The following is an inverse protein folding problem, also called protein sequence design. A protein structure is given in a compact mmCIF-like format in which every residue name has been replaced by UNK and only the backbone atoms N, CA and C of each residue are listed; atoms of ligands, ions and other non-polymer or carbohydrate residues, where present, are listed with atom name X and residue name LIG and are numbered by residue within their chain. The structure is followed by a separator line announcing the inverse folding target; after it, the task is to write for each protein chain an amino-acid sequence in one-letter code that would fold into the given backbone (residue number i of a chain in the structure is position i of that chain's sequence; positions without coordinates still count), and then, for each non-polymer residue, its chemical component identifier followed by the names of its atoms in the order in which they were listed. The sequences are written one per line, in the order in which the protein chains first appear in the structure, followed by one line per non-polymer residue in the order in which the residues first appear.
data_IF_092425613914
#
_entry.id   IF_092425613914
#
_cell.length_a   1.000
_cell.length_b   1.000
_cell.length_c   1.000
_cell.angle_alpha   90.00
_cell.angle_beta   90.00
_cell.angle_gamma   90.00
#
_symmetry.space_group_name_H-M   'P 1'
#
loop_
_entity.id
_entity.type
_entity.pdbx_description
1 polymer ?
#
# COMPACT_ATOMS: atom_id res chain seq x y z
N UNK A 1 -9.03 -12.92 7.44
CA UNK A 1 -9.03 -11.59 6.99
C UNK A 1 -9.07 -11.29 6.11
N UNK A 2 -9.80 -10.05 5.46
CA UNK A 2 -10.54 -10.26 4.07
C UNK A 2 -10.69 -8.63 3.99
N UNK A 3 -10.61 -8.07 2.93
CA UNK A 3 -11.14 -6.68 2.54
C UNK A 3 -11.69 -6.79 1.50
N UNK A 4 -12.90 -6.53 1.18
CA UNK A 4 -13.82 -6.31 0.21
C UNK A 4 -14.47 -4.86 -0.32
N UNK A 5 -14.25 -5.10 -1.24
CA UNK A 5 -14.92 -3.81 -2.41
C UNK A 5 -15.83 -4.10 -3.48
N UNK A 6 -17.03 -3.22 -3.11
CA UNK A 6 -18.46 -3.60 -4.01
C UNK A 6 -18.48 -2.83 -4.65
N UNK A 7 -18.63 -2.70 -5.79
CA UNK A 7 -19.27 -2.00 -7.09
C UNK A 7 -18.82 -0.11 -6.60
N UNK A 8 -17.91 0.01 -6.55
CA UNK A 8 -17.57 1.48 -5.29
C UNK A 8 -16.99 1.94 -6.97
N UNK A 9 -17.57 3.47 -7.06
CA UNK A 9 -18.00 4.46 -7.91
C UNK A 9 -17.26 6.11 -7.16
N UNK A 10 -16.62 6.75 -7.82
CA UNK A 10 -16.22 8.00 -7.73
C UNK A 10 -16.08 9.21 -8.80
N UNK A 11 -16.77 10.45 -8.50
CA UNK A 11 -16.50 11.49 -9.47
C UNK A 11 -15.81 12.66 -9.06
N UNK A 12 -15.39 13.35 -9.79
CA UNK A 12 -14.46 14.13 -9.70
C UNK A 12 -15.21 15.51 -10.81
N UNK A 13 -16.72 16.04 -10.35
CA UNK A 13 -17.09 17.07 -11.41
C UNK A 13 -17.83 16.41 -12.33
N UNK A 14 -17.32 16.32 -13.81
CA UNK A 14 -17.55 15.93 -14.86
C UNK A 14 -17.05 14.08 -15.00
N UNK A 15 -15.81 14.09 -14.62
CA UNK A 15 -14.71 13.28 -14.35
C UNK A 15 -15.46 12.01 -13.72
N UNK A 16 -15.40 10.92 -14.34
CA UNK A 16 -15.23 9.54 -13.45
C UNK A 16 -14.09 8.69 -13.17
N UNK A 17 -13.89 9.17 -12.12
CA UNK A 17 -12.53 8.81 -11.37
C UNK A 17 -12.27 7.25 -11.28
N UNK A 18 -13.48 6.24 -10.53
CA UNK A 18 -13.60 4.78 -10.38
C UNK A 18 -15.14 4.89 -10.94
N UNK A 19 -15.47 3.86 -11.54
CA UNK A 19 -16.78 2.68 -12.00
C UNK A 19 -16.76 1.78 -11.73
N UNK A 20 -17.87 1.60 -10.69
CA UNK A 20 -18.16 0.03 -10.59
C UNK A 20 -17.12 -1.42 -9.87
N UNK A 21 -15.93 -0.53 -9.47
CA UNK A 21 -14.95 -1.40 -8.92
C UNK A 21 -15.40 -2.19 -7.77
N UNK A 22 -14.85 -3.50 -7.95
CA UNK A 22 -15.06 -4.87 -7.02
C UNK A 22 -14.06 -5.92 -7.45
N UNK A 23 -13.67 -6.08 -5.97
CA UNK A 23 -12.95 -7.37 -5.75
C UNK A 23 -12.45 -7.28 -4.44
N UNK A 24 -12.09 -8.72 -4.20
CA UNK A 24 -11.88 -9.01 -2.74
C UNK A 24 -9.89 -9.17 -2.61
N UNK A 25 -9.67 -9.16 -1.24
CA UNK A 25 -8.73 -9.67 -0.59
C UNK A 25 -8.47 -10.41 0.39
N UNK A 26 -7.47 -11.36 0.53
CA UNK A 26 -7.45 -12.39 1.97
C UNK A 26 -5.74 -12.05 2.21
N UNK A 27 -5.77 -12.09 3.39
CA UNK A 27 -4.38 -12.57 4.56
C UNK A 27 -3.43 -13.68 3.13
N UNK A 28 -2.48 -12.36 3.16
CA UNK A 28 -1.46 -13.62 2.31
C UNK A 28 -1.06 -13.06 0.69
N UNK A 29 -2.44 -12.15 0.29
CA UNK A 29 -2.32 -11.06 -1.37
C UNK A 29 -1.31 -10.22 -0.80
N UNK A 30 -0.21 -10.43 -1.52
CA UNK A 30 0.76 -9.15 -2.29
C UNK A 30 0.15 -8.69 -3.46
N UNK A 31 -0.85 -7.62 -3.78
CA UNK A 31 -1.64 -7.06 -4.78
C UNK A 31 -0.56 -6.41 -5.65
N UNK A 32 -0.23 -6.51 -6.78
CA UNK A 32 0.20 -5.15 -7.73
C UNK A 32 -1.03 -4.36 -8.30
N UNK A 33 -1.15 -3.30 -7.89
CA UNK A 33 -2.31 -2.60 -8.45
C UNK A 33 -1.95 -1.40 -9.69
N UNK A 34 -2.22 -2.03 -10.85
CA UNK A 34 -1.43 -1.36 -11.65
C UNK A 34 -2.64 -0.57 -13.03
N UNK A 35 -1.90 0.31 -13.72
CA UNK A 35 -2.67 1.23 -14.51
C UNK A 35 -1.79 2.39 -15.00
N UNK A 36 -2.30 2.96 -16.17
CA UNK A 36 -2.04 4.43 -16.49
C UNK A 36 -2.23 5.07 -15.24
N UNK A 37 -1.33 6.58 -15.86
CA UNK A 37 -1.62 7.80 -14.97
C UNK A 37 -2.91 8.19 -15.10
N UNK A 38 -3.81 8.59 -13.80
CA UNK A 38 -5.57 9.00 -14.01
C UNK A 38 -6.41 7.37 -14.00
N UNK A 39 -5.56 6.77 -13.90
CA UNK A 39 -6.80 5.19 -14.40
C UNK A 39 -7.89 5.21 -13.03
N UNK A 40 -7.22 6.26 -11.84
CA UNK A 40 -7.75 5.81 -10.74
C UNK A 40 -7.42 5.30 -9.33
N UNK A 41 -6.11 4.71 -9.29
CA UNK A 41 -5.03 4.10 -8.64
C UNK A 41 -5.24 4.90 -7.06
N UNK A 42 -4.48 5.97 -6.75
CA UNK A 42 -4.46 6.94 -5.93
C UNK A 42 -6.25 7.15 -4.99
N UNK A 43 -7.13 7.19 -5.93
CA UNK A 43 -8.27 7.06 -5.66
C UNK A 43 -8.79 6.53 -5.29
N UNK A 44 -8.93 5.10 -5.06
CA UNK A 44 -9.21 4.06 -4.96
C UNK A 44 -8.46 3.69 -3.62
N UNK A 45 -7.50 3.81 -3.50
CA UNK A 45 -6.37 3.65 -2.01
C UNK A 45 -6.58 4.81 -0.96
N UNK A 46 -6.66 6.19 -1.42
CA UNK A 46 -7.64 6.71 -0.68
C UNK A 46 -9.13 7.07 -0.34
N UNK A 47 -9.11 6.23 -0.88
CA UNK A 47 -10.84 6.03 -0.22
C UNK A 47 -10.72 4.29 0.48
N UNK A 48 -10.41 3.54 0.15
CA UNK A 48 -9.87 2.47 1.01
C UNK A 48 -9.28 2.66 2.62
N UNK A 49 -8.32 3.87 2.76
CA UNK A 49 -8.06 4.70 3.66
C UNK A 49 -8.93 5.13 4.19
N UNK A 50 -10.12 5.51 3.62
CA UNK A 50 -11.16 6.84 4.48
C UNK A 50 -10.51 8.22 4.61
N UNK A 51 -9.35 8.30 3.13
CA UNK A 51 -9.33 9.53 3.27
C UNK A 51 -10.14 10.30 2.38
N UNK A 52 -10.54 9.46 1.44
CA UNK A 52 -11.97 10.32 0.57
C UNK A 52 -13.02 9.26 0.87
N UNK A 53 -13.98 9.83 0.66
CA UNK A 53 -15.89 9.31 -0.24
C UNK A 53 -15.74 9.05 -1.09
N UNK A 54 -16.17 7.61 -1.26
CA UNK A 54 -16.72 6.67 -2.57
C UNK A 54 -18.13 7.67 -2.40
N UNK A 55 -18.47 7.71 -3.84
CA UNK A 55 -19.88 8.39 -4.32
C UNK A 55 -21.19 7.21 -4.09
N UNK A 56 -20.74 5.70 -4.43
CA UNK A 56 -21.41 4.93 -4.14
C UNK A 56 -20.88 3.40 -4.33
N UNK A 57 -21.36 2.56 -3.56
CA UNK A 57 -20.85 1.22 -3.57
C UNK A 57 -20.46 0.76 -2.06
N UNK A 58 -19.59 0.02 -1.27
CA UNK A 58 -19.45 -0.41 -0.31
C UNK A 58 -17.75 -1.15 -0.44
N UNK A 59 -17.40 -0.36 0.87
CA UNK A 59 -15.75 -1.34 1.33
C UNK A 59 -15.75 -1.82 2.84
N UNK A 60 -15.74 -2.43 3.01
CA UNK A 60 -15.59 -3.56 4.40
C UNK A 60 -14.01 -4.42 4.37
N UNK A 61 -13.68 -4.08 5.57
CA UNK A 61 -12.66 -5.06 6.77
C UNK A 61 -13.14 -5.74 8.02
N UNK A 62 -13.28 -6.91 7.32
CA UNK A 62 -13.28 -7.79 8.21
C UNK A 62 -15.17 -7.93 8.67
N UNK A 63 -15.97 -7.57 7.59
CA UNK A 63 -16.84 -7.21 7.76
C UNK A 63 -17.84 -6.18 8.22
N UNK A 64 -16.86 -5.12 9.01
CA UNK A 64 -16.77 -3.75 9.14
C UNK A 64 -16.75 -2.79 7.98
N UNK A 65 -18.17 -2.24 7.89
CA UNK A 65 -18.27 -0.98 6.63
C UNK A 65 -17.03 0.40 7.27
N UNK A 66 -16.48 0.33 6.21
CA UNK A 66 -15.23 1.69 6.18
C UNK A 66 -16.01 3.14 6.71
N UNK A 67 -16.99 3.08 6.18
CA UNK A 67 -17.67 4.62 6.51
C UNK A 67 -18.26 4.45 8.01
N UNK A 68 -18.84 3.26 7.97
CA UNK A 68 -19.83 3.45 9.28
C UNK A 68 -18.72 2.97 10.41
N UNK A 69 -17.73 2.73 10.39
CA UNK A 69 -16.61 2.14 11.38
C UNK A 69 -15.57 2.81 11.24
N UNK A 70 -15.53 3.75 10.70
CA UNK A 70 -14.18 4.68 10.44
C UNK A 70 -13.12 4.52 11.03
N UNK A 71 -12.95 4.66 12.34
CA UNK A 71 -12.21 4.29 13.36
C UNK A 71 -11.56 3.26 13.66
N UNK A 72 -12.06 2.53 13.62
CA UNK A 72 -11.91 0.90 13.80
C UNK A 72 -10.90 0.38 12.56
N UNK A 73 -11.88 0.72 11.41
CA UNK A 73 -11.39 0.47 10.34
C UNK A 73 -10.39 0.82 10.16
N UNK A 74 -9.74 2.10 9.82
CA UNK A 74 -8.46 2.94 10.22
C UNK A 74 -7.79 2.19 10.83
N UNK A 75 -7.74 1.99 11.54
CA UNK A 75 -6.98 1.62 12.85
C UNK A 75 -6.19 -0.07 12.24
N UNK A 76 -7.00 -0.87 11.27
CA UNK A 76 -6.57 -1.89 10.47
C UNK A 76 -5.95 -2.02 9.33
N UNK A 77 -5.51 -0.15 8.73
CA UNK A 77 -5.07 0.07 7.58
C UNK A 77 -3.55 0.98 8.14
N UNK A 78 -2.45 0.23 7.62
CA UNK A 78 -1.24 1.11 7.41
C UNK A 78 -0.99 1.79 5.89
N UNK A 79 -0.64 3.09 5.93
CA UNK A 79 -0.50 3.85 4.37
C UNK A 79 0.44 4.62 4.29
N UNK A 80 1.51 3.99 3.30
CA UNK A 80 2.16 4.75 2.98
C UNK A 80 1.80 5.31 1.39
N UNK A 81 1.62 7.07 1.64
CA UNK A 81 1.79 7.45 0.58
C UNK A 81 2.53 8.13 -0.61
N UNK A 82 2.55 8.23 -1.68
CA UNK A 82 3.88 8.20 -2.96
C UNK A 82 4.86 9.73 -2.27
N UNK A 83 3.94 11.01 -1.74
CA UNK A 83 5.10 11.81 -1.37
C UNK A 83 5.38 11.76 0.05
N UNK A 84 5.18 10.47 0.68
CA UNK A 84 5.75 10.42 2.01
C UNK A 84 5.90 11.00 3.10
N UNK A 85 4.92 11.92 4.01
CA UNK A 85 4.88 13.43 4.08
C UNK A 85 5.54 12.89 5.63
N UNK A 86 6.88 13.28 5.94
CA UNK A 86 7.90 12.83 6.82
C UNK A 86 8.23 14.05 7.59
N UNK A 87 8.12 14.13 8.67
CA UNK A 87 8.45 15.31 10.08
C UNK A 87 9.99 15.18 9.54
N UNK A 88 10.52 15.95 8.92
CA UNK A 88 11.90 16.04 8.52
C UNK A 88 13.20 16.42 9.56
N UNK A 89 12.58 17.08 10.80
CA UNK A 89 13.24 17.84 11.50
C UNK A 89 13.21 16.64 12.32
N UNK A 90 12.61 15.79 13.23
CA UNK A 90 13.01 14.71 13.82
C UNK A 90 13.92 13.63 13.82
N UNK A 91 14.15 12.79 14.77
CA UNK A 91 15.00 12.15 14.76
C UNK A 91 14.04 10.76 14.55
N UNK A 92 14.44 9.63 13.70
CA UNK A 92 13.93 8.43 13.42
C UNK A 92 12.97 7.67 14.33
N UNK A 93 13.83 7.83 15.54
CA UNK A 93 12.89 7.17 17.00
C UNK A 93 11.78 8.59 17.40
N UNK A 94 12.26 9.44 17.11
CA UNK A 94 11.09 10.48 17.77
C UNK A 94 9.75 10.74 16.98
N UNK A 95 9.85 10.48 15.63
CA UNK A 95 8.73 9.90 14.83
C UNK A 95 8.48 8.96 14.83
N UNK A 96 8.90 8.01 15.24
CA UNK A 96 8.15 6.83 15.56
C UNK A 96 7.42 6.66 16.74
N UNK A 97 8.25 7.01 18.11
CA UNK A 97 7.98 7.16 19.35
C UNK A 97 6.31 8.07 18.97
N UNK A 98 6.42 8.92 18.14
CA UNK A 98 5.14 9.99 18.17
C UNK A 98 3.87 9.43 17.41
N UNK A 99 4.21 8.73 16.40
CA UNK A 99 3.00 7.85 15.53
C UNK A 99 2.80 7.02 16.64
N UNK A 100 3.42 6.09 17.36
CA UNK A 100 3.10 5.35 18.13
C UNK A 100 2.08 5.85 19.00
N UNK A 101 2.52 6.81 19.46
CA UNK A 101 1.59 7.56 20.36
C UNK A 101 0.39 8.06 20.17
N UNK A 102 -0.27 8.56 18.47
CA UNK A 102 -1.34 8.77 18.27
C UNK A 102 -2.26 7.53 18.26
N UNK A 103 -1.51 6.10 18.07
CA UNK A 103 -2.34 4.85 18.00
C UNK A 103 -2.62 4.32 19.59
N UNK A 104 -2.43 5.55 20.50
CA UNK A 104 -2.74 4.76 21.93
C UNK A 104 -1.51 3.49 22.24
N UNK A 105 -0.59 3.00 21.99
CA UNK A 105 0.21 1.79 22.14
C UNK A 105 0.25 1.35 23.77
N UNK A 106 -0.01 0.45 24.00
CA UNK A 106 0.31 0.15 25.22
C UNK A 106 1.78 0.03 25.64
N UNK A 107 2.70 -0.95 24.91
CA UNK A 107 4.15 -1.51 24.85
C UNK A 107 4.66 -0.64 23.87
N UNK A 108 4.77 0.69 23.66
CA UNK A 108 5.39 1.75 22.34
C UNK A 108 7.09 1.26 22.29
N UNK A 109 7.74 1.47 23.50
CA UNK A 109 9.18 1.49 23.45
C UNK A 109 9.45 -0.22 22.76
N UNK A 110 8.54 -1.05 23.08
CA UNK A 110 8.67 -2.48 22.52
C UNK A 110 8.55 -2.48 21.22
N UNK A 111 7.39 -1.90 20.54
CA UNK A 111 6.36 -2.06 19.19
C UNK A 111 7.69 -1.08 18.26
N UNK A 112 8.09 0.40 19.27
CA UNK A 112 9.29 0.61 17.93
C UNK A 112 10.10 0.09 18.09
N UNK A 113 10.66 -0.44 18.53
CA UNK A 113 12.13 -0.97 18.40
C UNK A 113 11.84 -2.19 17.72
N UNK A 114 10.78 -3.30 17.76
CA UNK A 114 10.16 -4.56 17.17
C UNK A 114 10.45 -3.89 15.53
N UNK A 115 9.96 -2.52 15.36
CA UNK A 115 9.40 -2.11 13.84
C UNK A 115 10.79 -1.76 13.71
N UNK A 116 11.62 -1.07 13.87
CA UNK A 116 12.94 -0.70 13.57
C UNK A 116 13.76 -1.38 13.16
N UNK A 117 13.78 -2.94 14.04
CA UNK A 117 14.62 -4.24 13.55
C UNK A 117 14.04 -4.57 12.56
N UNK A 118 12.58 -4.88 12.28
CA UNK A 118 11.75 -5.27 11.17
C UNK A 118 12.51 -4.88 9.88
N UNK A 119 12.15 -2.92 9.80
CA UNK A 119 12.33 -2.54 8.74
C UNK A 119 13.95 -2.18 8.24
N UNK A 120 14.97 -2.38 9.52
CA UNK A 120 15.96 -2.36 8.99
C UNK A 120 16.80 -0.83 8.97
N UNK A 121 16.19 -0.53 10.47
CA UNK A 121 16.40 0.92 10.42
C UNK A 121 17.55 1.29 11.15
N UNK A 122 17.93 0.56 12.37
CA UNK A 122 18.90 0.12 13.84
C UNK A 122 19.85 1.32 13.73
N UNK A 123 20.86 1.27 12.54
CA UNK A 123 21.56 2.26 11.91
C UNK A 123 21.56 3.39 11.89
N UNK A 124 20.59 4.39 11.65
CA UNK A 124 20.24 5.12 11.29
C UNK A 124 18.98 5.87 12.81
N UNK A 125 18.63 5.44 13.46
CA UNK A 125 17.47 5.76 14.75
C UNK A 125 18.04 7.08 15.52
N UNK A 126 19.25 7.52 15.82
CA UNK A 126 19.83 8.71 15.87
C UNK A 126 20.17 9.78 15.08
N UNK A 127 19.75 9.67 13.84
CA UNK A 127 19.95 10.25 12.44
C UNK A 127 18.48 11.61 12.48
N UNK A 128 18.22 12.76 12.34
CA UNK A 128 17.27 13.37 11.75
C UNK A 128 16.91 13.04 10.27
N UNK A 129 15.17 12.42 10.04
CA UNK A 129 14.92 11.86 8.84
C UNK A 129 15.34 12.94 7.71
N UNK A 130 15.87 14.02 7.89
CA UNK A 130 16.48 14.90 6.52
C UNK A 130 17.61 14.49 5.86
N UNK A 131 18.45 14.00 6.96
CA UNK A 131 19.78 13.43 6.81
C UNK A 131 19.85 11.67 6.03
N UNK A 132 18.42 11.13 5.77
CA UNK A 132 18.72 9.84 5.35
C UNK A 132 18.34 10.08 3.78
N UNK A 133 18.71 8.90 3.22
CA UNK A 133 18.71 8.51 2.07
C UNK A 133 17.44 8.43 1.45
N UNK A 134 16.98 8.61 0.32
CA UNK A 134 15.31 8.33 0.07
C UNK A 134 15.03 6.90 0.19
N UNK A 135 16.00 6.13 0.40
CA UNK A 135 15.61 4.17 0.65
C UNK A 135 15.41 3.98 2.12
N UNK A 136 16.13 5.29 2.86
CA UNK A 136 15.84 5.18 4.46
C UNK A 136 14.50 5.70 4.79
N UNK A 137 14.30 6.74 4.01
CA UNK A 137 12.99 7.56 4.13
C UNK A 137 12.00 7.23 3.61
N UNK A 138 11.83 6.22 2.89
CA UNK A 138 10.74 5.10 2.76
C UNK A 138 10.88 4.18 3.69
N UNK A 139 11.46 3.68 4.23
CA UNK A 139 11.27 2.99 5.58
C UNK A 139 11.07 2.94 6.24
N UNK A 140 11.21 4.15 6.94
CA UNK A 140 10.45 5.13 7.50
C UNK A 140 9.08 4.92 7.71
N UNK A 141 8.68 5.09 6.26
CA UNK A 141 7.41 5.70 6.26
C UNK A 141 6.72 4.48 5.99
N UNK A 142 7.04 2.88 5.68
CA UNK A 142 6.53 2.06 5.82
C UNK A 142 6.52 1.61 7.48
N UNK A 143 7.98 1.74 8.24
CA UNK A 143 7.95 1.77 9.90
C UNK A 143 6.59 2.66 10.43
N UNK A 144 6.05 3.54 10.11
CA UNK A 144 5.17 4.03 10.71
C UNK A 144 3.86 3.93 10.17
N UNK A 145 3.76 3.04 8.73
CA UNK A 145 2.31 2.76 8.44
C UNK A 145 2.43 1.26 9.27
N UNK A 146 3.54 0.64 9.39
CA UNK A 146 3.17 -0.59 10.45
C UNK A 146 3.23 -0.81 12.45
N UNK A 147 4.06 0.75 12.56
CA UNK A 147 3.89 0.62 13.94
C UNK A 147 2.95 0.17 14.44
N UNK A 148 1.38 0.45 14.75
CA UNK A 148 -0.18 0.18 15.04
C UNK A 148 -0.63 -1.88 14.95
N UNK A 149 0.09 -2.12 14.33
CA UNK A 149 0.25 -4.14 13.91
C UNK A 149 -0.94 -3.81 12.90
N UNK A 150 -1.40 -2.75 11.62
CA UNK A 150 -2.31 -3.25 10.78
C UNK A 150 -2.77 -4.32 10.37
N UNK A 151 -3.68 -4.73 9.69
CA UNK A 151 -3.93 -5.73 9.02
C UNK A 151 -3.70 -5.97 7.39
N UNK A 152 -3.65 -4.81 7.29
CA UNK A 152 -3.91 -4.30 5.67
C UNK A 152 -2.89 -2.90 5.85
N UNK A 153 -1.73 -3.57 4.53
CA UNK A 153 -0.66 -2.39 4.31
C UNK A 153 -0.70 -1.82 3.01
N UNK A 154 -1.09 -0.21 2.87
CA UNK A 154 -1.43 0.01 1.32
C UNK A 154 -0.16 0.86 1.13
N UNK A 155 0.17 0.92 -0.09
CA UNK A 155 1.76 1.77 -0.55
C UNK A 155 1.63 2.34 -1.95
N UNK A 156 1.74 3.26 -1.93
CA UNK A 156 1.35 4.14 -2.84
C UNK A 156 2.84 4.72 -3.37
N UNK A 157 3.27 3.82 -4.67
CA UNK A 157 4.60 4.14 -5.69
C UNK A 157 5.53 4.32 -4.25
N UNK A 158 5.71 2.23 -3.44
CA UNK A 158 6.79 2.61 -2.65
C UNK A 158 8.58 2.15 -3.37
N UNK A 159 8.34 1.91 -4.65
CA UNK A 159 9.44 1.36 -4.81
C UNK A 159 10.50 2.78 -5.59
N UNK A 160 9.43 4.16 -6.18
CA UNK A 160 9.80 4.83 -6.83
C UNK A 160 11.32 5.83 -6.46
N UNK A 161 12.29 5.57 -7.45
CA UNK A 161 13.48 6.54 -7.40
C UNK A 161 14.20 5.80 -6.31
N UNK A 162 14.15 4.74 -5.87
CA UNK A 162 15.28 3.74 -5.22
C UNK A 162 16.44 2.70 -6.20
N UNK A 163 17.62 3.12 -5.94
CA UNK A 163 18.87 2.65 -6.34
C UNK A 163 18.36 0.96 -6.37
N UNK A 164 19.15 -0.17 -7.01
CA UNK A 164 19.18 -1.21 -7.43
C UNK A 164 19.18 -2.49 -5.83
N UNK A 165 19.90 -1.65 -5.38
CA UNK A 165 20.23 -2.80 -3.54
C UNK A 165 18.95 -2.55 -2.85
N UNK A 166 18.68 -0.97 -2.61
CA UNK A 166 17.39 -0.09 -1.64
C UNK A 166 16.17 -1.09 -2.57
N UNK A 167 16.16 -1.48 -3.60
CA UNK A 167 14.74 -2.09 -4.36
C UNK A 167 14.95 -3.70 -3.76
N UNK A 168 15.85 -4.17 -3.39
CA UNK A 168 16.22 -5.60 -3.59
C UNK A 168 15.46 -5.74 -1.84
N UNK A 169 16.12 -4.87 -0.91
CA UNK A 169 15.74 -5.01 0.16
C UNK A 169 14.34 -4.49 0.17
N UNK A 170 13.95 -3.54 0.02
CA UNK A 170 12.09 -2.96 0.11
C UNK A 170 11.22 -4.01 -0.39
N UNK A 171 11.29 -5.22 -1.43
CA UNK A 171 10.80 -6.22 -1.92
C UNK A 171 11.04 -7.31 -1.19
N UNK A 172 11.89 -7.53 -0.29
CA UNK A 172 12.29 -8.71 0.56
C UNK A 172 11.65 -8.51 2.16
N UNK A 173 11.34 -7.01 2.66
CA UNK A 173 10.57 -6.88 2.99
C UNK A 173 9.27 -5.94 3.06
N UNK A 174 8.54 -5.86 2.06
CA UNK A 174 6.82 -6.21 1.25
C UNK A 174 6.59 -7.35 1.23
N UNK A 175 7.49 -8.84 0.69
CA UNK A 175 7.01 -9.87 0.93
C UNK A 175 6.86 -10.10 2.31
N UNK A 176 7.97 -10.45 2.99
CA UNK A 176 8.44 -10.55 4.72
C UNK A 176 6.52 -9.96 5.47
N UNK A 177 6.06 -8.96 5.17
CA UNK A 177 5.01 -8.44 5.76
C UNK A 177 3.56 -9.15 5.36
N UNK A 178 4.03 -9.19 3.90
CA UNK A 178 2.95 -10.33 3.40
C UNK A 178 2.52 -11.77 3.32
N UNK A 179 3.54 -11.86 4.59
CA UNK A 179 3.06 -13.33 4.48
C UNK A 179 1.81 -13.81 5.86
N UNK A 180 1.59 -12.45 6.77
CA UNK A 180 1.27 -11.78 7.71
C UNK A 180 -0.05 -11.43 6.85
N UNK A 181 -0.17 -10.62 6.18
CA UNK A 181 -1.22 -9.86 6.16
C UNK A 181 -1.38 -9.30 5.01
N UNK A 182 -2.43 -8.47 4.27
CA UNK A 182 -2.84 -8.17 2.95
C UNK A 182 -2.16 -6.96 2.21
N UNK A 183 -1.17 -6.93 1.06
CA UNK A 183 -0.48 -6.01 0.91
C UNK A 183 -1.18 -5.49 -0.36
N UNK A 184 -1.74 -4.20 -0.42
CA UNK A 184 -2.09 -3.72 -1.63
C UNK A 184 -0.84 -2.45 -2.56
N UNK A 185 0.10 -2.50 -3.48
CA UNK A 185 1.29 -1.71 -3.74
C UNK A 185 0.60 -1.07 -4.75
N UNK A 186 0.91 0.13 -5.88
CA UNK A 186 0.65 0.53 -6.78
C UNK A 186 2.63 0.72 -7.00
N UNK A 187 2.64 0.62 -8.54
CA UNK A 187 3.94 0.96 -9.26
C UNK A 187 3.44 1.19 -10.60
N UNK A 188 4.44 2.08 -11.08
CA UNK A 188 4.81 2.39 -12.42
C UNK A 188 5.86 0.96 -13.52
N UNK A 189 5.98 0.41 -12.36
CA UNK A 189 7.90 -0.72 -12.84
C UNK A 189 7.23 -2.21 -12.59
N UNK A 190 6.96 -2.44 -14.19
CA UNK A 190 6.11 -3.77 -14.27
C UNK A 190 6.86 -4.37 -14.24
N UNK A 191 8.42 -4.61 -14.67
CA UNK A 191 9.48 -5.88 -14.46
C UNK A 191 9.45 -5.88 -12.92
N UNK A 192 8.88 -5.02 -11.06
CA UNK A 192 9.11 -5.26 -10.28
C UNK A 192 7.84 -6.99 -9.85
N UNK A 193 6.82 -6.29 -10.20
CA UNK A 193 5.24 -7.02 -10.18
C UNK A 193 5.94 -8.29 -9.72
N UNK A 194 6.28 -9.11 -11.13
CA UNK A 194 6.60 -10.91 -10.33
C UNK A 194 7.30 -11.13 -9.66
N UNK A 195 8.23 -10.23 -9.32
CA UNK A 195 9.32 -10.04 -8.24
C UNK A 195 8.88 -10.06 -6.51
N UNK A 196 7.48 -9.21 -6.52
CA UNK A 196 7.02 -9.18 -5.60
C UNK A 196 5.71 -9.75 -5.27
N UNK A 197 4.89 -9.83 -5.95
CA UNK A 197 3.48 -9.60 -6.20
C UNK A 197 2.90 -11.31 -6.27
N UNK A 198 1.77 -11.63 -5.64
CA UNK A 198 1.27 -12.93 -6.34
C UNK A 198 0.03 -12.93 -7.02
N UNK A 199 -0.64 -11.54 -6.79
CA UNK A 199 -2.00 -11.24 -7.23
C UNK A 199 -1.34 -9.86 -7.88
N UNK A 200 -2.35 -9.61 -9.31
CA UNK A 200 -2.36 -8.35 -10.01
C UNK A 200 -4.09 -8.29 -10.24
N UNK A 201 -3.93 -6.59 -10.20
CA UNK A 201 -5.32 -5.84 -10.33
C UNK A 201 -4.75 -5.13 -11.44
N UNK A 202 -5.47 -4.54 -12.82
CA UNK A 202 -5.20 -3.50 -13.71
C UNK A 202 -6.28 -2.58 -13.75
N UNK A 203 -6.27 -1.44 -13.36
CA UNK A 203 -7.37 -0.66 -13.55
C UNK A 203 -6.99 0.46 -14.92
N UNK A 204 -7.95 0.66 -15.98
CA UNK A 204 -7.84 1.30 -16.61
C UNK A 204 -9.08 2.08 -16.54
N UNK A 205 -8.96 3.91 -17.06
CA UNK A 205 -10.41 4.40 -17.13
C UNK A 205 -11.28 4.09 -15.70
N UNK A 206 -10.99 3.81 -15.14
CA UNK A 206 -11.71 3.53 -13.75
C UNK A 206 -12.43 2.74 -13.55
N UNK A 207 -12.35 1.33 -14.46
CA UNK A 207 -12.71 0.27 -14.08
C UNK A 207 -11.57 -0.47 -14.69
N UNK A 208 -11.91 -1.84 -13.44
CA UNK A 208 -10.86 -3.26 -13.62
C UNK A 208 -11.18 -3.90 -14.76
N UNK A 209 -10.02 -4.14 -15.35
CA UNK A 209 -9.82 -4.74 -16.44
C UNK A 209 -8.76 -5.64 -16.55
N UNK A 210 -8.26 -5.89 -15.71
CA UNK A 210 -7.80 -7.72 -15.23
C UNK A 210 -8.16 -7.55 -13.45
N UNK A 211 -8.34 -9.04 -12.95
CA UNK A 211 -7.59 -9.23 -12.09
C UNK A 211 -7.55 -10.57 -11.81
N UNK A 212 -6.07 -10.96 -11.60
CA UNK A 212 -5.89 -12.32 -11.89
C UNK A 212 -4.49 -12.42 -10.67
N UNK A 213 -4.27 -13.71 -10.10
CA UNK A 213 -3.26 -14.56 -9.46
C UNK A 213 -1.68 -14.53 -10.59
N UNK A 214 -0.91 -13.96 -10.11
CA UNK A 214 0.56 -13.85 -10.83
C UNK A 214 0.63 -14.94 -11.06
N UNK A 215 0.16 -16.59 -10.75
CA UNK A 215 1.22 -17.87 -11.29
C UNK A 215 -0.07 -18.05 -12.58
N UNK A 216 -1.21 -17.70 -12.48
CA UNK A 216 -1.83 -18.17 -13.80
C UNK A 216 -1.66 -16.91 -14.65
N UNK A 217 -1.15 -16.32 -14.73
CA UNK A 217 -0.96 -14.87 -15.93
C UNK A 217 0.47 -15.71 -16.28
N UNK A 218 1.44 -16.23 -15.66
CA UNK A 218 2.75 -17.14 -15.92
C UNK A 218 2.82 -18.41 -16.52
N UNK A 219 1.58 -19.20 -16.07
CA UNK A 219 1.21 -20.69 -17.00
C UNK A 219 0.47 -19.96 -18.48
N UNK A 220 0.37 -19.03 -18.79
CA UNK A 220 -0.29 -18.27 -20.24
C UNK A 220 0.60 -17.81 -21.02
N UNK A 221 1.90 -17.92 -20.44
CA UNK A 221 3.29 -17.14 -21.34
C UNK A 221 3.39 -16.11 -21.42
N UNK A 222 1.84 -15.43 -21.24
CA UNK A 222 1.62 -14.10 -21.49
C UNK A 222 3.34 -12.77 -20.78
N UNK A 223 3.72 -12.05 -21.23
CA UNK A 223 4.52 -10.91 -21.01
C UNK A 223 3.28 -10.02 -20.56
N UNK A 224 4.00 -9.94 -19.12
CA UNK A 224 3.17 -8.67 -18.15
C UNK A 224 3.07 -7.29 -19.03
N UNK A 225 4.29 -7.12 -19.15
CA UNK A 225 4.00 -5.44 -19.99
C UNK A 225 2.96 -5.53 -21.60
N UNK A 226 3.35 -6.57 -22.15
CA UNK A 226 2.62 -6.62 -23.19
C UNK A 226 1.09 -7.33 -22.90
N UNK A 227 0.46 -7.84 -22.12
CA UNK A 227 -0.69 -7.50 -21.39
C UNK A 227 -0.68 -6.73 -21.03
N UNK A 228 -0.21 -6.03 -20.29
CA UNK A 228 -0.95 -4.36 -19.36
C UNK A 228 -0.85 -3.67 -21.09
N UNK A 229 -0.05 -3.45 -22.07
CA UNK A 229 -0.18 -2.80 -23.07
C UNK A 229 -1.68 -2.95 -23.62
N UNK A 230 -1.92 -4.10 -24.10
CA UNK A 230 -3.34 -4.48 -24.60
C UNK A 230 -4.77 -4.12 -23.87
N UNK A 231 -4.31 -4.17 -22.30
CA UNK A 231 -5.62 -3.89 -21.82
C UNK A 231 -5.68 -2.00 -20.87
N UNK A 232 -4.69 -1.43 -21.55
CA UNK A 232 -4.66 0.05 -21.18
C UNK A 232 -4.78 0.80 -22.70
N UNK A 233 -4.00 0.31 -23.74
CA UNK A 233 -4.53 1.16 -24.90
C UNK A 233 -5.73 1.87 -24.82
#
# INVERSE_FOLDING_TARGET
MYLEIKNVSKRYGNQQALIDVSFSLKKGDIVGFLGPNGAGKTTLMKIITSILQQDSGIITINGYDTQKNEISTKRQIGYLAENNPLYKDMLVTEYLDFIASLYKIDNKKGKVNDIINKTGLNGEIKKRIEELSKGYKQRVGIAAALVHDPKILILDEPTTGLDPNQLVEIRKLIQEIGKEKIVLLSTHILQEIPKICNHIIIINKGKIVENTKMQDLIKTKKNLEEHFQKLTA
#
